data_IF_060986345755
#
_entry.id   IF_060986345755
#
_cell.length_a   1.000
_cell.length_b   1.000
_cell.length_c   1.000
_cell.angle_alpha   90.00
_cell.angle_beta   90.00
_cell.angle_gamma   90.00
#
_symmetry.space_group_name_H-M   'P 1'
#
loop_
_entity.id
_entity.type
_entity.pdbx_description
1 polymer ?
#
# COMPACT_ATOMS: atom_id res chain seq x y z
N UNK A 1 -8.39 -15.46 -19.12
CA UNK A 1 -8.78 -16.43 -18.24
C UNK A 1 -8.71 -15.49 -16.75
N UNK A 2 -8.91 -15.23 -15.99
CA UNK A 2 -8.65 -14.04 -15.07
C UNK A 2 -8.83 -15.03 -13.71
N UNK A 3 -8.22 -14.99 -12.32
CA UNK A 3 -8.70 -14.91 -10.99
C UNK A 3 -8.82 -13.59 -10.62
N UNK A 4 -10.37 -13.39 -9.72
CA UNK A 4 -10.94 -12.08 -9.70
C UNK A 4 -10.45 -12.41 -7.49
N UNK A 5 -9.88 -10.94 -7.48
CA UNK A 5 -9.81 -11.39 -6.04
C UNK A 5 -10.09 -9.73 -5.60
N UNK A 6 -10.91 -10.30 -3.93
CA UNK A 6 -11.74 -9.15 -3.68
C UNK A 6 -11.56 -9.16 -1.94
N UNK A 7 -11.93 -8.11 -1.43
CA UNK A 7 -11.55 -8.43 0.76
C UNK A 7 -12.47 -9.47 0.97
N UNK A 8 -11.91 -10.58 1.84
CA UNK A 8 -12.32 -11.92 2.47
C UNK A 8 -13.62 -11.25 3.49
N UNK A 9 -15.27 -11.73 3.43
CA UNK A 9 -15.93 -11.16 4.19
C UNK A 9 -15.89 -12.24 5.22
N UNK A 10 -15.36 -13.69 5.60
CA UNK A 10 -15.68 -14.36 6.16
C UNK A 10 -14.41 -14.89 7.07
N UNK A 11 -13.32 -15.42 6.66
CA UNK A 11 -12.44 -16.25 6.92
C UNK A 11 -10.71 -15.79 7.07
N UNK A 12 -10.60 -14.94 6.31
CA UNK A 12 -9.23 -14.51 6.36
C UNK A 12 -8.56 -13.16 5.81
N UNK A 13 -8.29 -12.48 5.26
CA UNK A 13 -7.88 -11.02 3.86
C UNK A 13 -8.35 -10.46 2.74
N UNK A 14 -7.65 -11.82 1.86
CA UNK A 14 -8.10 -11.65 0.63
C UNK A 14 -9.14 -13.12 -0.15
N UNK A 15 -10.22 -13.31 -0.09
CA UNK A 15 -10.62 -14.53 -1.30
C UNK A 15 -10.45 -13.98 -2.75
N UNK A 16 -10.07 -15.43 -3.01
CA UNK A 16 -10.23 -15.66 -4.73
C UNK A 16 -11.20 -16.16 -5.39
N UNK A 17 -11.63 -15.56 -6.52
CA UNK A 17 -12.81 -16.05 -7.55
C UNK A 17 -12.44 -16.64 -9.13
N UNK A 18 -13.29 -17.24 -9.14
CA UNK A 18 -13.04 -17.51 -10.44
C UNK A 18 -13.76 -16.96 -11.71
N UNK A 19 -13.56 -17.25 -13.14
CA UNK A 19 -13.83 -16.53 -14.21
C UNK A 19 -15.38 -16.35 -14.19
N UNK A 20 -16.16 -17.49 -13.46
CA UNK A 20 -17.86 -17.72 -13.30
C UNK A 20 -17.95 -16.79 -12.16
N UNK A 21 -17.11 -16.48 -11.31
CA UNK A 21 -17.51 -15.63 -9.85
C UNK A 21 -17.65 -16.36 -9.10
N UNK A 22 -17.18 -17.83 -9.51
CA UNK A 22 -17.39 -18.96 -7.72
C UNK A 22 -16.32 -19.07 -6.76
N UNK A 23 -16.31 -18.99 -5.46
CA UNK A 23 -15.55 -18.41 -4.86
C UNK A 23 -14.20 -20.16 -4.73
N UNK A 24 -12.89 -19.77 -4.83
CA UNK A 24 -12.07 -20.85 -4.76
C UNK A 24 -11.40 -21.11 -3.58
N UNK A 25 -10.52 -19.76 -2.97
CA UNK A 25 -10.00 -20.15 -1.58
C UNK A 25 -9.86 -18.45 -1.18
N UNK A 26 -10.05 -19.01 -0.35
CA UNK A 26 -9.47 -17.46 0.99
C UNK A 26 -7.75 -17.27 1.07
N UNK A 27 -6.86 -16.29 1.25
CA UNK A 27 -5.67 -16.09 1.14
C UNK A 27 -5.73 -15.48 2.57
N UNK A 28 -4.52 -15.45 3.31
CA UNK A 28 -3.95 -15.01 4.84
C UNK A 28 -5.40 -15.11 5.69
N UNK A 29 -4.66 -15.30 6.93
CA UNK A 29 -5.06 -15.35 7.79
C UNK A 29 -5.57 -14.14 8.52
N UNK A 30 -6.72 -14.05 9.00
CA UNK A 30 -7.24 -12.51 9.98
C UNK A 30 -6.17 -11.86 10.88
N UNK A 31 -5.42 -13.37 11.24
CA UNK A 31 -4.61 -12.63 12.55
C UNK A 31 -3.62 -12.10 11.92
N UNK A 32 -3.08 -12.20 10.68
CA UNK A 32 -2.09 -11.28 10.16
C UNK A 32 -2.43 -9.86 9.80
N UNK A 33 -3.81 -9.51 9.61
CA UNK A 33 -4.26 -7.92 9.29
C UNK A 33 -4.19 -7.15 10.88
N UNK A 34 -4.22 -8.00 12.07
CA UNK A 34 -4.20 -7.42 13.65
C UNK A 34 -2.60 -7.07 14.41
N UNK A 35 -1.91 -7.41 13.44
CA UNK A 35 -0.35 -6.70 13.98
C UNK A 35 0.31 -5.17 13.19
N UNK A 36 -0.43 -4.64 14.72
CA UNK A 36 -0.76 -2.90 14.09
C UNK A 36 0.32 -2.29 14.96
N UNK A 37 2.08 -2.56 14.23
CA UNK A 37 3.06 -2.22 14.56
C UNK A 37 4.23 -2.72 16.20
N UNK A 38 3.25 -2.66 16.99
CA UNK A 38 4.22 -2.45 18.45
C UNK A 38 3.80 -3.22 19.70
N UNK A 39 2.79 -3.68 19.64
CA UNK A 39 2.05 -4.57 20.28
C UNK A 39 0.68 -3.71 21.23
N UNK A 40 -0.12 -4.20 21.29
CA UNK A 40 -1.90 -3.94 21.30
C UNK A 40 -1.69 -1.97 21.98
N UNK A 41 -2.31 -1.45 21.95
CA UNK A 41 -2.70 -0.56 22.50
C UNK A 41 -3.72 -0.74 23.51
N UNK A 42 -3.27 0.34 24.56
CA UNK A 42 -4.12 0.48 25.21
C UNK A 42 -5.57 0.55 25.18
N UNK A 43 -7.11 -0.07 25.62
CA UNK A 43 -8.08 0.32 25.50
C UNK A 43 -8.37 1.61 25.35
N UNK A 44 -8.50 2.67 25.66
CA UNK A 44 -8.01 3.83 25.35
C UNK A 44 -7.85 4.66 23.93
N UNK A 45 -6.23 4.11 23.60
CA UNK A 45 -5.62 4.25 22.56
C UNK A 45 -6.29 3.58 21.23
N UNK A 46 -6.89 2.32 21.44
CA UNK A 46 -7.66 1.63 20.48
C UNK A 46 -8.70 2.53 19.98
N UNK A 47 -9.46 3.40 20.94
CA UNK A 47 -10.51 4.06 20.31
C UNK A 47 -10.17 5.50 19.13
N UNK A 48 -9.23 6.09 19.67
CA UNK A 48 -8.44 6.68 18.68
C UNK A 48 -7.34 6.77 17.13
N UNK A 49 -8.03 4.53 17.02
CA UNK A 49 -7.84 4.67 15.57
C UNK A 49 -8.68 4.08 15.24
N UNK A 50 -9.76 3.50 15.86
CA UNK A 50 -11.38 2.90 15.87
C UNK A 50 -12.45 4.33 15.25
N UNK A 51 -11.54 5.68 15.43
CA UNK A 51 -12.59 6.97 14.88
C UNK A 51 -12.13 6.93 13.72
N UNK A 52 -11.57 5.97 12.91
CA UNK A 52 -11.10 6.07 11.11
C UNK A 52 -11.35 4.72 10.56
N UNK A 53 -12.79 4.30 10.90
CA UNK A 53 -13.77 3.33 10.09
C UNK A 53 -13.21 1.57 9.95
N UNK A 54 -14.10 0.87 10.20
CA UNK A 54 -14.25 -0.54 10.20
C UNK A 54 -14.04 -0.74 8.76
N UNK A 55 -13.08 -0.29 8.23
CA UNK A 55 -12.60 -0.19 6.52
C UNK A 55 -11.32 0.34 6.41
N UNK A 56 -10.41 -0.58 7.10
CA UNK A 56 -8.91 -0.08 6.26
C UNK A 56 -8.38 -1.16 5.66
N UNK A 57 -9.30 -1.65 4.26
CA UNK A 57 -9.03 -2.44 3.70
C UNK A 57 -7.32 -2.59 3.11
N UNK A 58 -6.98 -3.82 3.26
CA UNK A 58 -5.49 -4.00 2.54
C UNK A 58 -5.57 -3.32 1.19
N UNK A 59 -4.46 -3.29 0.60
CA UNK A 59 -4.14 -3.03 -0.56
C UNK A 59 -3.89 -4.11 -1.76
N UNK A 60 -4.72 -3.85 -2.56
CA UNK A 60 -4.24 -5.35 -3.23
C UNK A 60 -4.51 -4.95 -5.12
N UNK A 61 -3.13 -5.54 -5.68
CA UNK A 61 -3.50 -5.63 -6.89
C UNK A 61 -2.73 -6.53 -7.92
N UNK A 62 -2.57 -6.34 -9.21
CA UNK A 62 -2.03 -8.04 -9.70
C UNK A 62 -1.18 -6.85 -10.66
N UNK A 63 0.11 -7.91 -10.64
CA UNK A 63 1.27 -7.74 -11.97
C UNK A 63 0.91 -7.87 -13.17
N UNK A 64 1.60 -6.99 -14.15
CA UNK A 64 1.43 -7.55 -15.13
C UNK A 64 1.55 -9.25 -15.79
N UNK A 65 2.01 -9.69 -14.86
CA UNK A 65 1.99 -11.38 -14.76
C UNK A 65 1.52 -11.95 -14.40
N UNK A 66 0.50 -10.98 -13.72
CA UNK A 66 -0.59 -12.22 -12.64
C UNK A 66 -0.37 -12.57 -11.26
N UNK A 67 0.79 -11.79 -10.59
CA UNK A 67 1.22 -11.80 -9.20
C UNK A 67 0.36 -11.07 -8.27
N UNK A 68 -0.52 -11.80 -7.55
CA UNK A 68 -1.44 -10.59 -6.35
C UNK A 68 -0.11 -10.23 -5.39
N UNK A 69 -0.35 -8.27 -5.58
CA UNK A 69 0.27 -7.99 -4.18
C UNK A 69 -0.56 -7.43 -3.07
N UNK A 70 -0.60 -7.79 -2.04
CA UNK A 70 -1.14 -7.71 -0.94
C UNK A 70 -0.51 -7.11 -0.28
N UNK A 71 -0.56 -5.53 -0.02
CA UNK A 71 -0.05 -4.96 1.22
C UNK A 71 -0.85 -4.44 2.44
N UNK A 72 -0.41 -4.79 3.43
CA UNK A 72 -1.46 -4.24 4.95
C UNK A 72 -0.78 -3.52 5.18
N UNK A 73 -1.47 -2.28 4.49
CA UNK A 73 -0.95 -0.69 5.68
C UNK A 73 -1.03 -1.13 7.22
N UNK A 74 -1.34 -2.05 7.98
CA UNK A 74 -1.41 -1.62 9.52
C UNK A 74 -0.09 -2.07 9.59
N UNK A 75 0.18 -3.23 9.17
CA UNK A 75 1.57 -3.93 9.68
C UNK A 75 2.44 -3.56 8.62
N UNK A 76 3.01 -3.30 8.13
CA UNK A 76 3.41 -2.61 6.62
C UNK A 76 3.74 -4.19 5.93
N UNK A 77 2.86 -4.74 6.09
CA UNK A 77 3.30 -6.17 5.42
C UNK A 77 3.04 -6.58 3.85
N UNK A 78 3.66 -6.70 3.47
CA UNK A 78 3.85 -7.30 1.83
C UNK A 78 3.84 -9.30 1.93
N UNK A 79 2.85 -8.90 1.08
CA UNK A 79 2.41 -10.68 0.47
C UNK A 79 2.63 -10.39 -1.09
N UNK A 80 3.30 -11.27 -1.34
CA UNK A 80 2.98 -11.39 -3.19
C UNK A 80 2.65 -13.04 -2.96
N UNK A 81 1.99 -13.12 -3.77
CA UNK A 81 1.14 -14.69 -4.62
C UNK A 81 1.06 -14.75 -5.95
N UNK A 82 1.93 -16.01 -6.13
CA UNK A 82 1.96 -16.65 -7.82
C UNK A 82 0.61 -17.91 -7.60
N UNK A 83 -0.36 -17.43 -7.99
CA UNK A 83 -1.28 -18.25 -7.83
C UNK A 83 -1.62 -18.65 -6.66
N UNK A 84 -1.90 -19.91 -5.38
CA UNK A 84 -1.92 -20.06 -4.61
C UNK A 84 -0.48 -19.98 -3.59
N UNK A 85 0.19 -19.82 -3.94
CA UNK A 85 1.49 -20.00 -3.04
C UNK A 85 2.02 -18.03 -3.16
N UNK A 86 2.49 -17.81 -1.36
CA UNK A 86 3.43 -17.22 -0.65
C UNK A 86 4.16 -17.28 -1.58
N UNK A 87 5.08 -16.36 -2.61
CA UNK A 87 6.15 -16.25 -2.61
C UNK A 87 7.11 -14.69 -2.01
N UNK A 88 6.95 -14.11 -1.23
CA UNK A 88 7.16 -13.15 -1.11
C UNK A 88 6.35 -12.91 0.64
N UNK A 89 6.95 -13.18 2.03
CA UNK A 89 6.61 -12.31 2.96
C UNK A 89 7.31 -11.59 3.50
N UNK A 90 7.28 -10.22 3.59
CA UNK A 90 8.06 -8.94 4.08
C UNK A 90 7.67 -8.29 4.75
N UNK A 91 8.56 -7.68 5.61
CA UNK A 91 7.94 -6.46 6.28
C UNK A 91 8.61 -5.07 5.44
N UNK A 92 7.88 -4.30 5.08
CA UNK A 92 8.59 -3.09 4.20
C UNK A 92 9.33 -2.03 4.96
N UNK A 93 8.92 -1.52 6.61
CA UNK A 93 9.27 -0.76 7.03
C UNK A 93 11.27 -0.94 7.65
N UNK A 94 11.92 -0.03 7.29
CA UNK A 94 13.32 -0.27 7.77
C UNK A 94 13.24 0.12 8.93
N UNK A 95 14.13 -0.65 9.95
CA UNK A 95 14.77 -0.28 11.38
C UNK A 95 14.70 1.04 11.79
N UNK A 96 15.20 1.83 11.38
CA UNK A 96 15.50 3.35 11.05
C UNK A 96 14.33 4.62 11.14
N UNK A 97 13.58 3.98 10.59
CA UNK A 97 12.44 4.77 10.48
C UNK A 97 11.38 4.77 11.56
N UNK A 98 11.45 3.20 12.06
CA UNK A 98 10.59 2.53 13.15
C UNK A 98 11.58 3.26 14.68
N UNK A 99 12.47 3.37 14.58
CA UNK A 99 13.84 4.17 15.71
C UNK A 99 13.09 5.70 15.63
N UNK A 100 12.88 6.19 14.21
CA UNK A 100 12.47 7.44 14.36
C UNK A 100 11.15 8.06 14.62
N UNK A 101 10.28 6.77 14.28
CA UNK A 101 8.75 6.97 15.01
C UNK A 101 8.86 6.45 16.34
N UNK A 102 9.28 5.30 17.09
CA UNK A 102 9.35 5.47 18.31
C UNK A 102 10.19 6.64 19.21
N UNK A 103 10.95 7.73 18.33
CA UNK A 103 11.74 8.73 19.08
C UNK A 103 10.67 9.80 19.66
N UNK A 104 9.63 10.19 18.20
CA UNK A 104 8.55 10.92 17.68
C UNK A 104 7.03 10.57 18.27
N UNK A 105 7.32 9.12 18.92
CA UNK A 105 5.83 8.90 19.54
C UNK A 105 5.90 9.27 21.33
N UNK A 106 6.95 9.08 21.68
CA UNK A 106 6.68 10.30 22.99
C UNK A 106 6.03 11.81 23.22
N UNK A 107 5.29 11.79 22.11
CA UNK A 107 4.05 12.60 22.13
C UNK A 107 3.19 11.98 21.26
N UNK A 108 1.55 11.12 21.58
CA UNK A 108 0.87 11.14 20.03
C UNK A 108 0.52 12.00 19.34
N UNK A 109 1.41 11.91 18.18
CA UNK A 109 1.06 12.12 17.00
C UNK A 109 -0.62 11.83 16.01
N UNK A 110 -1.11 13.05 15.99
CA UNK A 110 -2.71 13.00 15.75
C UNK A 110 -2.53 11.85 14.13
N UNK A 111 -1.91 11.97 13.57
CA UNK A 111 -1.53 11.16 12.92
C UNK A 111 -0.15 10.59 12.24
N UNK A 112 0.22 9.14 11.94
CA UNK A 112 1.37 8.34 11.68
C UNK A 112 1.14 8.29 10.41
N UNK A 113 2.47 9.37 9.39
CA UNK A 113 2.11 8.63 8.04
C UNK A 113 2.86 7.33 7.89
N UNK A 114 1.50 6.23 6.79
CA UNK A 114 1.77 5.14 6.56
C UNK A 114 1.97 5.29 5.32
N UNK A 115 2.53 3.79 5.04
CA UNK A 115 1.89 4.08 2.96
C UNK A 115 0.28 4.48 2.65
N UNK A 116 0.02 5.17 2.45
CA UNK A 116 -0.98 5.32 1.89
C UNK A 116 -1.67 5.40 0.16
N UNK A 117 -1.64 3.95 -0.49
CA UNK A 117 -1.60 3.74 -1.93
C UNK A 117 -0.56 2.22 -2.01
N UNK A 118 -1.40 1.51 -2.90
CA UNK A 118 -0.64 0.62 -3.69
C UNK A 118 -1.03 1.22 -5.26
N UNK A 119 0.35 0.99 -5.90
CA UNK A 119 0.68 1.39 -7.69
C UNK A 119 1.04 0.30 -8.47
N UNK A 120 0.74 -0.39 -9.21
CA UNK A 120 1.82 -1.39 -10.38
C UNK A 120 2.12 -0.27 -11.14
N UNK A 121 3.57 -0.56 -11.35
CA UNK A 121 4.17 -0.15 -12.53
C UNK A 121 3.91 -1.02 -13.67
N UNK A 122 2.69 -0.92 -14.58
CA UNK A 122 2.65 -0.84 -15.77
C UNK A 122 4.10 -1.17 -16.67
N UNK A 123 4.99 -0.41 -16.49
CA UNK A 123 6.32 -1.01 -17.44
C UNK A 123 6.81 -1.78 -17.09
N UNK A 124 6.60 -2.04 -15.47
CA UNK A 124 7.87 -3.08 -15.09
C UNK A 124 6.61 -4.33 -14.59
N UNK A 125 7.58 -5.92 -14.84
CA UNK A 125 6.88 -7.19 -14.72
C UNK A 125 7.05 -7.30 -13.09
N UNK A 126 7.71 -6.50 -12.03
CA UNK A 126 8.13 -6.87 -10.90
C UNK A 126 8.28 -5.52 -10.01
N UNK A 127 7.81 -4.47 -10.58
CA UNK A 127 7.89 -3.10 -9.68
C UNK A 127 6.18 -2.71 -8.86
N UNK A 128 6.21 -1.97 -7.79
CA UNK A 128 5.39 -1.28 -7.63
C UNK A 128 5.98 0.17 -6.65
N UNK A 129 4.73 0.77 -6.45
CA UNK A 129 5.09 2.01 -5.75
C UNK A 129 3.69 2.07 -4.64
N UNK A 130 4.74 2.10 -3.12
CA UNK A 130 3.62 2.93 -2.45
C UNK A 130 3.87 4.25 -2.00
N UNK A 131 2.63 4.46 -1.90
CA UNK A 131 2.10 6.44 -1.82
C UNK A 131 2.82 6.59 -0.31
N UNK A 132 3.39 7.76 -0.33
CA UNK A 132 3.97 7.95 1.17
C UNK A 132 3.31 9.62 1.65
N UNK A 133 2.07 9.55 2.42
CA UNK A 133 1.51 10.79 2.20
C UNK A 133 0.93 11.53 3.75
N UNK A 134 0.79 11.80 4.35
CA UNK A 134 -0.09 12.42 5.33
C UNK A 134 -1.43 13.06 4.43
N UNK A 135 -2.84 12.43 4.82
CA UNK A 135 -3.87 13.25 4.32
C UNK A 135 -4.13 14.62 4.54
N UNK A 136 -3.45 15.35 5.69
CA UNK A 136 -3.44 16.69 6.04
C UNK A 136 -2.13 17.30 5.29
N UNK A 137 -1.21 16.57 4.38
CA UNK A 137 -0.30 17.40 3.59
C UNK A 137 -0.51 18.70 3.06
N UNK A 138 -0.26 19.85 3.40
CA UNK A 138 -0.29 20.87 2.80
C UNK A 138 1.30 21.05 1.61
N UNK A 139 2.04 20.14 1.14
CA UNK A 139 3.12 20.41 0.29
C UNK A 139 2.12 19.16 -1.18
N UNK A 140 2.77 20.05 -2.23
CA UNK A 140 2.47 19.70 -3.74
C UNK A 140 3.09 18.62 -3.59
N UNK A 141 4.26 18.05 -2.48
CA UNK A 141 4.39 16.81 -3.17
C UNK A 141 4.15 15.52 -2.40
N UNK A 142 3.91 14.34 -3.39
CA UNK A 142 3.59 13.30 -2.73
C UNK A 142 5.15 11.91 -3.01
N UNK A 143 5.11 11.70 -2.00
CA UNK A 143 6.28 10.69 -2.18
C UNK A 143 6.31 9.60 -2.59
N UNK A 144 7.08 8.88 -3.30
CA UNK A 144 6.42 7.05 -4.56
C UNK A 144 7.51 6.81 -4.08
N UNK A 145 7.70 5.26 -3.40
CA UNK A 145 8.74 4.66 -2.76
C UNK A 145 8.35 3.43 -3.93
N UNK A 146 9.41 3.37 -4.70
CA UNK A 146 9.12 2.29 -5.56
C UNK A 146 10.08 1.01 -4.82
N UNK A 147 9.30 -0.21 -4.52
CA UNK A 147 9.67 -1.61 -4.66
C UNK A 147 9.74 -2.51 -5.71
N UNK A 148 10.34 -3.49 -5.75
CA UNK A 148 10.40 -4.51 -6.28
C UNK A 148 9.42 -6.36 -5.49
N UNK A 149 8.87 -6.91 -5.94
CA UNK A 149 8.22 -7.76 -5.63
C UNK A 149 8.81 -8.98 -4.45
N UNK A 150 10.25 -8.65 -4.18
CA UNK A 150 10.89 -8.49 -2.82
C UNK A 150 10.81 -8.23 -1.89
N UNK A 151 10.15 -6.89 -1.94
CA UNK A 151 10.15 -5.84 -1.07
C UNK A 151 11.16 -5.18 -1.29
N UNK A 152 12.38 -5.14 -1.82
CA UNK A 152 13.29 -4.17 -1.73
C UNK A 152 13.21 -3.16 -2.21
N UNK A 153 13.49 -1.89 -1.61
CA UNK A 153 13.13 -0.41 -1.92
C UNK A 153 14.36 -0.38 -2.78
N UNK A 154 13.86 -0.17 -4.34
CA UNK A 154 14.99 0.78 -5.24
C UNK A 154 15.23 1.89 -5.31
N UNK A 155 14.13 2.40 -5.47
CA UNK A 155 14.51 4.39 -5.06
C UNK A 155 12.95 5.02 -4.81
N UNK A 156 13.25 6.27 -4.30
CA UNK A 156 12.29 7.28 -3.68
C UNK A 156 11.74 8.08 -4.98
N UNK A 157 10.53 8.45 -5.28
CA UNK A 157 10.58 9.22 -6.29
C UNK A 157 9.52 10.55 -5.56
N UNK A 158 8.71 11.36 -6.07
CA UNK A 158 8.04 12.26 -5.92
C UNK A 158 7.04 12.84 -7.40
N UNK A 159 5.86 12.99 -7.06
CA UNK A 159 5.46 13.63 -8.08
C UNK A 159 4.70 14.87 -7.74
N UNK A 160 4.94 16.02 -8.18
CA UNK A 160 4.49 17.46 -7.84
C UNK A 160 2.53 17.36 -8.36
N UNK A 161 1.59 17.39 -7.13
CA UNK A 161 0.77 17.73 -7.56
C UNK A 161 0.44 19.02 -7.90
N UNK A 162 -0.81 19.51 -8.55
CA UNK A 162 -1.39 20.65 -9.11
C UNK A 162 -2.08 20.93 -8.37
N UNK A 163 -3.24 20.36 -7.64
CA UNK A 163 -3.88 20.58 -6.49
C UNK A 163 -4.23 19.39 -5.39
N UNK A 164 -5.67 18.62 -5.57
CA UNK A 164 -5.86 17.92 -4.69
C UNK A 164 -5.22 16.24 -4.69
N UNK A 165 -5.22 15.69 -3.80
CA UNK A 165 -4.54 14.76 -3.70
C UNK A 165 -5.87 12.88 -4.77
N UNK A 166 -4.91 13.27 -5.42
CA UNK A 166 -5.72 12.20 -6.44
C UNK A 166 -6.18 11.12 -6.18
N UNK A 167 -7.48 10.63 -6.60
CA UNK A 167 -8.16 9.75 -6.24
C UNK A 167 -8.14 8.24 -6.67
N UNK A 168 -7.19 8.20 -7.58
CA UNK A 168 -6.33 7.10 -8.70
C UNK A 168 -5.21 7.46 -9.26
N UNK A 169 -4.54 6.45 -9.49
CA UNK A 169 -3.17 7.18 -10.03
C UNK A 169 -2.95 5.19 -10.21
N UNK A 170 -2.06 5.44 -11.41
CA UNK A 170 -1.66 4.30 -12.50
C UNK A 170 -0.93 4.91 -13.07
N UNK A 171 0.62 4.06 -13.28
CA UNK A 171 1.33 4.28 -14.29
C UNK A 171 1.45 3.39 -15.36
N UNK A 172 2.01 3.98 -16.69
CA UNK A 172 2.14 2.90 -17.78
C UNK A 172 2.71 3.92 -19.06
N UNK A 173 3.48 3.71 -19.43
CA UNK A 173 4.34 4.17 -20.72
C UNK A 173 5.55 5.82 -20.09
N UNK A 174 5.81 5.10 -18.69
CA UNK A 174 6.41 6.35 -18.20
C UNK A 174 6.02 7.25 -17.39
N UNK A 175 4.94 7.15 -17.82
CA UNK A 175 3.66 8.33 -17.20
C UNK A 175 2.65 8.04 -15.71
N UNK A 176 2.97 8.85 -14.89
CA UNK A 176 1.46 8.39 -14.29
C UNK A 176 -0.03 8.94 -14.48
N UNK A 177 -0.44 8.38 -14.53
CA UNK A 177 -2.28 9.27 -14.70
C UNK A 177 -3.34 9.11 -13.71
N UNK A 178 -3.36 10.30 -13.44
CA UNK A 178 -4.84 10.12 -12.62
C UNK A 178 -5.73 10.67 -12.97
N UNK A 179 -7.50 10.15 -12.86
CA UNK A 179 -8.31 10.31 -13.02
C UNK A 179 -9.59 10.74 -11.96
N UNK A 180 -9.67 11.98 -11.61
CA UNK A 180 -10.69 12.98 -10.85
C UNK A 180 -11.54 13.20 -12.04
N UNK A 181 -13.15 13.10 -11.27
CA UNK A 181 -14.19 13.80 -11.97
C UNK A 181 -14.38 13.24 -13.89
N UNK A 182 -13.73 12.59 -14.06
CA UNK A 182 -13.74 11.80 -15.54
C UNK A 182 -12.38 13.03 -16.22
N UNK A 183 -11.77 13.90 -15.83
CA UNK A 183 -10.41 14.78 -16.33
C UNK A 183 -9.05 13.74 -15.75
N UNK A 184 -8.13 14.12 -17.21
CA UNK A 184 -6.76 12.87 -16.89
C UNK A 184 -5.77 13.81 -17.23
N UNK A 185 -5.27 14.08 -15.23
CA UNK A 185 -4.03 15.07 -15.43
C UNK A 185 -2.96 13.61 -15.08
N UNK A 186 -1.50 14.39 -16.20
CA UNK A 186 -0.80 13.18 -16.33
C UNK A 186 0.86 13.68 -15.10
N UNK A 187 1.00 12.97 -14.66
CA UNK A 187 2.84 13.20 -13.57
C UNK A 187 3.92 12.69 -14.24
N UNK A 188 4.84 13.36 -14.12
CA UNK A 188 5.93 13.07 -14.13
C UNK A 188 6.25 13.08 -13.01
N UNK A 189 7.64 11.30 -12.79
CA UNK A 189 8.28 11.39 -11.66
C UNK A 189 9.36 11.79 -10.92
N UNK A 190 9.74 12.31 -10.37
CA UNK A 190 11.37 12.87 -10.12
C UNK A 190 11.79 11.80 -8.80
N UNK A 191 13.13 11.64 -9.43
CA UNK A 191 13.83 10.87 -8.57
C UNK A 191 14.12 12.06 -7.17
N UNK A 192 14.12 11.49 -6.17
CA UNK A 192 14.55 12.37 -4.93
C UNK A 192 15.86 12.06 -4.31
N UNK A 193 17.00 13.36 -4.33
CA UNK A 193 17.75 13.34 -4.42
C UNK A 193 18.54 12.47 -3.02
N UNK A 194 19.29 11.42 -3.26
CA UNK A 194 19.32 10.72 -2.09
C UNK A 194 20.41 11.37 -1.17
N UNK A 195 20.50 11.94 0.43
CA UNK A 195 20.94 12.17 0.96
C UNK A 195 21.39 10.75 1.33
N UNK A 196 23.49 10.55 1.23
CA UNK A 196 23.92 9.62 1.25
C UNK A 196 24.13 9.81 2.90
#
# INVERSE_FOLDING_TARGET
EGNFYSYSTEKGVVDRYDNDFQYVATYLERKEYYYYLFKLPTPEERRLLYLSSFWILPYLDLTPEGQLIVYLKNSSKLFVLNGDKIITERYLFPRKILKLAKERLKRIPKSLGLFHGLIIDEDSRNEFFLIFSSKKQKSPKIFLYKFDTTGKLLTVYYIELKESFPSLLYKKNNIFYCSEEGDITLYKEYKEAGNG
#
